data_IF_262836648380
#
_entry.id   IF_262836648380
#
_cell.length_a   1.000
_cell.length_b   1.000
_cell.length_c   1.000
_cell.angle_alpha   90.00
_cell.angle_beta   90.00
_cell.angle_gamma   90.00
#
_symmetry.space_group_name_H-M   'P 1'
#
loop_
_entity.id
_entity.type
_entity.pdbx_description
1 polymer ?
#
# COMPACT_ATOMS: atom_id res chain seq x y z
N UNK A 1 -3.46 -28.15 -15.27
CA UNK A 1 -3.77 -28.65 -13.89
C UNK A 1 -4.31 -26.84 -12.68
N UNK A 2 -5.47 -26.52 -11.95
CA UNK A 2 -5.91 -25.71 -11.40
C UNK A 2 -6.04 -25.96 -10.03
N UNK A 3 -6.18 -25.13 -9.23
CA UNK A 3 -6.81 -25.05 -7.67
C UNK A 3 -7.83 -24.12 -7.41
N UNK A 4 -8.44 -24.69 -7.07
CA UNK A 4 -10.04 -23.53 -6.42
C UNK A 4 -9.58 -23.12 -4.50
N UNK A 5 -8.94 -22.06 -4.39
CA UNK A 5 -9.62 -21.32 -2.81
C UNK A 5 -10.71 -21.22 -2.45
N UNK A 6 -11.50 -21.86 -1.73
CA UNK A 6 -12.41 -21.18 -0.97
C UNK A 6 -12.51 -20.31 0.08
N UNK A 7 -13.56 -19.34 -0.10
CA UNK A 7 -14.00 -18.55 1.12
C UNK A 7 -12.72 -17.24 1.21
N UNK A 8 -11.69 -17.25 -0.03
CA UNK A 8 -11.45 -16.15 -0.42
C UNK A 8 -12.55 -14.87 -0.82
N UNK A 9 -11.84 -13.87 -0.51
CA UNK A 9 -12.75 -12.62 -1.43
C UNK A 9 -11.28 -11.58 -1.47
N UNK A 10 -12.32 -10.32 -2.32
CA UNK A 10 -11.79 -9.35 -3.49
C UNK A 10 -12.05 -8.28 -3.55
N UNK A 11 -11.76 -7.06 -3.55
CA UNK A 11 -12.31 -5.81 -3.59
C UNK A 11 -12.89 -5.93 -5.17
N UNK A 12 -13.85 -5.42 -5.52
CA UNK A 12 -14.39 -5.02 -6.55
C UNK A 12 -13.96 -3.44 -7.41
N UNK A 13 -13.91 -2.65 -5.83
CA UNK A 13 -13.75 -1.81 -6.32
C UNK A 13 -12.82 -1.23 -4.87
N UNK A 14 -11.88 -0.84 -4.63
CA UNK A 14 -10.59 -0.89 -3.66
C UNK A 14 -11.04 0.98 -3.39
N UNK A 15 -10.84 2.04 -4.43
CA UNK A 15 -11.24 3.60 -4.30
C UNK A 15 -12.80 3.52 -3.52
N UNK A 16 -13.57 2.79 -3.59
CA UNK A 16 -14.86 3.32 -3.10
C UNK A 16 -14.54 2.45 -1.52
N UNK A 17 -14.20 1.75 -1.11
CA UNK A 17 -13.71 0.96 -0.03
C UNK A 17 -13.12 2.22 1.33
N UNK A 18 -11.87 2.87 0.03
CA UNK A 18 -11.11 3.79 0.80
C UNK A 18 -11.59 5.09 0.93
N UNK A 19 -12.30 5.54 0.03
CA UNK A 19 -13.26 7.33 0.09
C UNK A 19 -14.18 6.70 1.62
N UNK A 20 -15.28 5.51 1.72
CA UNK A 20 -15.94 5.00 3.04
C UNK A 20 -15.54 4.96 3.88
N UNK A 21 -14.12 4.20 4.04
CA UNK A 21 -13.51 4.22 5.81
C UNK A 21 -13.04 5.96 5.61
N UNK A 22 -12.42 6.85 4.83
CA UNK A 22 -12.20 8.18 5.21
C UNK A 22 -13.81 8.94 5.38
N UNK A 23 -14.98 8.73 5.10
CA UNK A 23 -15.96 9.17 5.22
C UNK A 23 -16.15 9.30 6.80
N UNK A 24 -16.35 7.57 6.86
CA UNK A 24 -16.00 7.03 8.11
C UNK A 24 -15.48 7.56 9.86
N UNK A 25 -14.12 7.93 9.14
CA UNK A 25 -12.90 8.98 9.99
C UNK A 25 -13.25 9.96 10.14
N UNK A 26 -13.76 10.63 8.67
CA UNK A 26 -14.24 12.87 9.44
C UNK A 26 -15.80 11.88 10.30
N UNK A 27 -16.66 11.59 10.20
CA UNK A 27 -18.22 11.12 10.80
C UNK A 27 -17.71 10.90 12.42
N UNK A 28 -16.35 10.06 12.66
CA UNK A 28 -15.96 10.05 13.93
C UNK A 28 -15.17 11.25 14.93
N UNK A 29 -15.37 12.27 13.86
CA UNK A 29 -14.81 13.63 14.43
C UNK A 29 -13.06 13.59 13.57
N UNK A 30 -12.36 12.53 12.53
CA UNK A 30 -11.25 12.86 12.28
C UNK A 30 -11.41 14.40 11.38
N UNK A 31 -10.53 15.11 11.01
CA UNK A 31 -9.57 15.96 9.83
C UNK A 31 -8.65 15.11 9.39
N UNK A 32 -9.41 15.57 7.49
CA UNK A 32 -8.38 15.09 6.55
C UNK A 32 -7.87 16.45 5.83
N UNK A 33 -7.12 16.29 5.45
CA UNK A 33 -6.14 17.60 4.61
C UNK A 33 -5.26 17.01 3.60
N UNK A 34 -5.30 17.47 2.55
CA UNK A 34 -4.73 17.06 1.61
C UNK A 34 -3.89 18.00 1.02
N UNK A 35 -2.53 18.03 1.78
CA UNK A 35 -1.52 18.34 1.80
C UNK A 35 -0.04 17.63 2.08
N UNK A 36 0.80 18.28 1.31
CA UNK A 36 2.09 17.36 1.16
C UNK A 36 2.59 17.39 2.44
N UNK A 37 3.17 16.24 2.64
CA UNK A 37 4.27 16.75 3.99
C UNK A 37 5.89 17.32 3.52
N UNK A 38 6.13 17.86 3.88
CA UNK A 38 7.77 18.14 3.52
C UNK A 38 8.91 18.02 4.68
N UNK A 39 8.49 18.46 5.97
CA UNK A 39 9.31 17.92 7.22
C UNK A 39 8.98 17.65 8.03
N UNK A 40 9.52 16.96 8.81
CA UNK A 40 8.76 16.55 10.30
C UNK A 40 9.98 16.87 11.53
N UNK A 41 9.57 17.73 12.25
CA UNK A 41 10.57 18.34 13.50
C UNK A 41 9.89 17.63 14.87
N UNK A 42 11.02 17.36 15.90
CA UNK A 42 10.57 17.21 17.44
C UNK A 42 10.74 18.20 18.04
N UNK A 43 10.18 18.63 18.74
CA UNK A 43 10.12 20.23 19.86
C UNK A 43 10.68 19.49 20.69
N UNK A 44 11.44 20.77 21.62
CA UNK A 44 11.92 20.19 22.80
C UNK A 44 10.42 20.07 24.16
N UNK A 45 8.69 20.69 23.60
CA UNK A 45 7.63 20.35 24.45
C UNK A 45 7.46 19.20 24.04
N UNK A 46 7.93 18.31 23.58
CA UNK A 46 7.59 17.23 23.67
C UNK A 46 6.26 16.67 22.64
N UNK A 47 6.35 17.68 21.52
CA UNK A 47 5.40 17.66 20.47
C UNK A 47 5.90 17.22 18.87
N UNK A 48 5.26 16.68 18.04
CA UNK A 48 6.12 16.84 16.77
C UNK A 48 5.44 18.04 16.27
N UNK A 49 6.14 18.89 15.53
CA UNK A 49 5.87 19.54 14.32
C UNK A 49 5.78 19.31 12.96
N UNK A 50 5.00 19.23 12.34
CA UNK A 50 4.99 18.69 10.59
C UNK A 50 4.92 20.17 9.65
N UNK A 51 5.78 20.38 8.63
CA UNK A 51 5.71 21.33 7.38
C UNK A 51 5.09 20.69 6.48
N UNK A 52 3.71 21.52 5.94
CA UNK A 52 3.44 21.05 4.50
C UNK A 52 3.62 22.05 3.47
N UNK A 53 3.53 21.55 2.49
CA UNK A 53 3.61 23.03 1.38
C UNK A 53 2.46 24.24 1.88
N UNK A 54 1.46 24.12 2.57
CA UNK A 54 0.72 25.20 2.95
C UNK A 54 0.78 25.76 4.28
N UNK A 55 1.21 24.32 5.46
CA UNK A 55 0.31 24.90 6.28
C UNK A 55 1.79 24.33 7.24
N UNK A 56 1.88 24.73 8.70
CA UNK A 56 2.51 23.99 10.02
C UNK A 56 1.47 23.24 11.15
N UNK A 57 1.76 22.32 11.41
CA UNK A 57 0.92 21.74 12.33
C UNK A 57 1.65 21.07 13.91
N UNK A 58 1.53 21.54 14.83
CA UNK A 58 1.34 20.84 15.71
C UNK A 58 0.82 19.40 16.58
N UNK A 59 1.40 18.51 16.82
CA UNK A 59 0.61 16.93 17.04
C UNK A 59 1.58 16.75 18.32
N UNK A 60 0.61 15.91 19.39
CA UNK A 60 1.19 15.48 20.50
C UNK A 60 2.07 13.66 19.99
N UNK A 61 1.53 13.23 19.01
CA UNK A 61 1.93 11.79 17.84
C UNK A 61 1.52 12.05 16.93
N UNK A 62 2.55 11.14 16.08
CA UNK A 62 2.61 10.88 14.48
C UNK A 62 2.23 9.58 14.23
N UNK A 63 1.84 9.05 13.36
CA UNK A 63 1.88 7.97 12.71
C UNK A 63 1.95 8.17 11.23
N UNK A 64 3.40 8.00 10.88
CA UNK A 64 3.96 7.73 9.19
C UNK A 64 3.96 6.67 8.80
N UNK A 65 2.59 6.80 7.96
CA UNK A 65 1.95 5.63 7.13
C UNK A 65 1.70 5.96 5.29
N UNK A 66 3.42 7.07 4.92
CA UNK A 66 3.36 7.28 3.63
C UNK A 66 4.06 6.09 2.55
N UNK A 67 3.95 5.02 2.85
CA UNK A 67 4.35 3.67 1.77
C UNK A 67 6.02 3.62 1.59
N UNK A 68 5.81 3.42 0.23
CA UNK A 68 7.34 4.22 -0.31
C UNK A 68 8.21 5.62 0.12
N UNK A 69 7.57 6.48 0.30
CA UNK A 69 7.79 7.54 0.59
C UNK A 69 8.14 7.82 1.96
N UNK A 70 7.99 6.96 2.73
CA UNK A 70 8.52 6.83 4.24
C UNK A 70 9.80 6.70 4.29
N UNK A 71 10.32 6.59 3.36
CA UNK A 71 12.10 6.49 3.55
C UNK A 71 12.79 7.47 3.80
N UNK A 72 12.05 8.79 3.01
CA UNK A 72 13.02 9.83 2.63
C UNK A 72 12.14 10.53 4.24
N UNK A 73 11.32 10.51 5.11
CA UNK A 73 11.24 10.59 6.21
C UNK A 73 11.66 10.55 7.04
N UNK A 74 11.69 9.12 7.40
CA UNK A 74 12.69 8.35 7.82
C UNK A 74 14.26 8.61 8.31
N UNK A 75 14.49 8.68 7.46
CA UNK A 75 16.17 8.91 7.10
C UNK A 75 16.57 10.58 7.16
N UNK A 76 15.40 11.52 6.96
CA UNK A 76 15.70 12.67 7.80
C UNK A 76 15.42 12.63 9.31
N UNK A 77 14.67 11.59 9.75
CA UNK A 77 13.93 11.34 11.31
C UNK A 77 15.48 10.27 11.89
N UNK A 78 16.49 10.02 11.01
CA UNK A 78 17.49 9.66 11.47
C UNK A 78 17.73 8.01 11.12
N UNK A 79 16.68 7.23 11.38
CA UNK A 79 16.24 6.10 11.05
C UNK A 79 16.63 5.51 9.28
N UNK A 80 17.49 4.43 9.58
CA UNK A 80 17.44 4.24 7.94
C UNK A 80 16.66 3.14 8.17
N UNK A 81 16.02 2.56 7.47
CA UNK A 81 15.15 1.86 7.21
C UNK A 81 15.28 1.36 5.39
N UNK A 82 15.49 0.13 5.33
CA UNK A 82 16.02 -1.08 3.97
C UNK A 82 14.68 -0.79 2.98
N UNK A 83 14.33 0.21 2.98
CA UNK A 83 12.54 0.23 2.38
C UNK A 83 12.99 0.46 0.76
N UNK A 84 12.53 -0.63 0.31
CA UNK A 84 12.51 -0.47 -1.55
C UNK A 84 11.37 -0.19 -2.01
N UNK A 85 11.52 0.40 -3.43
CA UNK A 85 10.16 0.83 -4.31
C UNK A 85 9.97 -0.81 -5.32
N UNK A 86 8.96 -1.94 -5.30
CA UNK A 86 8.66 -2.82 -6.19
C UNK A 86 7.61 -2.36 -6.62
N UNK A 87 7.95 -2.03 -8.35
CA UNK A 87 6.84 -1.35 -9.53
C UNK A 87 5.86 -2.44 -9.91
N UNK A 88 4.79 -2.16 -9.72
CA UNK A 88 3.58 -3.14 -9.90
C UNK A 88 2.64 -3.02 -11.37
N UNK A 89 2.34 -3.35 -12.47
CA UNK A 89 1.28 -2.46 -13.10
C UNK A 89 0.24 -3.80 -13.36
N UNK A 90 -0.77 -2.93 -14.03
CA UNK A 90 -1.77 -3.18 -14.06
C UNK A 90 -2.18 -2.98 -15.76
N UNK A 91 -3.17 -2.99 -16.30
CA UNK A 91 -3.79 -2.73 -17.45
C UNK A 91 -5.31 -3.22 -17.14
N UNK A 92 -6.53 -2.31 -17.72
CA UNK A 92 -8.09 -2.25 -17.13
C UNK A 92 -8.58 -2.55 -18.62
N UNK A 93 -9.28 -3.42 -18.77
CA UNK A 93 -9.70 -4.04 -20.24
C UNK A 93 -11.44 -3.89 -19.84
N UNK A 94 -11.95 -3.87 -21.17
CA UNK A 94 -13.95 -3.85 -20.73
C UNK A 94 -14.39 -5.28 -20.11
N UNK A 95 -15.64 -5.33 -19.90
CA UNK A 95 -15.75 -7.26 -19.59
C UNK A 95 -15.36 -8.05 -20.52
N UNK A 96 -15.05 -8.74 -20.68
CA UNK A 96 -15.09 -10.08 -21.27
C UNK A 96 -16.12 -10.86 -21.68
N UNK A 97 -16.59 -10.90 -22.69
CA UNK A 97 -17.77 -12.14 -23.37
C UNK A 97 -18.22 -12.91 -22.64
N UNK A 98 -16.95 -13.53 -21.97
CA UNK A 98 -16.95 -15.02 -20.98
C UNK A 98 -16.26 -14.38 -19.69
N UNK A 99 -16.94 -13.21 -19.01
CA UNK A 99 -16.63 -12.79 -17.52
C UNK A 99 -16.30 -13.87 -16.58
N UNK A 100 -15.27 -13.78 -15.58
CA UNK A 100 -15.01 -14.14 -14.56
C UNK A 100 -15.08 -13.60 -13.18
N UNK A 101 -16.21 -14.98 -12.27
CA UNK A 101 -16.80 -14.29 -11.24
C UNK A 101 -15.80 -13.93 -10.29
N UNK A 102 -14.49 -14.46 -10.20
CA UNK A 102 -13.27 -14.30 -9.31
C UNK A 102 -11.85 -14.26 -9.97
N UNK A 103 -11.12 -14.06 -8.87
CA UNK A 103 -9.96 -13.62 -9.51
C UNK A 103 -9.31 -15.05 -9.94
N UNK A 104 -8.40 -14.84 -10.86
CA UNK A 104 -7.14 -16.26 -11.34
C UNK A 104 -6.17 -15.42 -11.04
N UNK A 105 -5.40 -16.91 -10.91
CA UNK A 105 -3.73 -16.28 -10.53
C UNK A 105 -2.74 -17.15 -11.47
N UNK A 106 -2.64 -16.76 -12.43
CA UNK A 106 -1.27 -17.44 -13.15
C UNK A 106 -0.07 -17.19 -12.82
N UNK A 107 -0.06 -18.17 -12.04
CA UNK A 107 1.17 -18.62 -11.16
C UNK A 107 2.42 -18.52 -11.83
N UNK A 108 2.20 -19.30 -12.94
CA UNK A 108 3.50 -19.30 -14.33
C UNK A 108 3.97 -18.22 -14.81
N UNK A 109 3.54 -17.48 -14.70
CA UNK A 109 3.29 -16.20 -15.62
C UNK A 109 3.26 -14.92 -14.68
N UNK A 110 3.35 -14.83 -12.81
CA UNK A 110 2.96 -14.27 -12.65
C UNK A 110 1.89 -13.14 -12.71
N UNK A 111 0.78 -13.34 -13.19
CA UNK A 111 -0.37 -12.65 -14.07
C UNK A 111 -1.41 -13.13 -12.95
N UNK A 112 -2.07 -11.55 -12.78
CA UNK A 112 -3.67 -11.95 -11.90
C UNK A 112 -5.00 -11.28 -12.57
N UNK A 113 -5.79 -11.45 -12.67
CA UNK A 113 -6.93 -11.69 -13.75
C UNK A 113 -7.87 -11.15 -12.70
N UNK A 114 -8.58 -10.10 -12.69
CA UNK A 114 -9.62 -9.65 -11.21
C UNK A 114 -10.79 -9.12 -11.89
N UNK A 115 -11.54 -9.73 -11.67
CA UNK A 115 -13.12 -9.08 -12.12
C UNK A 115 -13.47 -7.76 -10.92
N UNK A 116 -12.98 -6.45 -12.06
CA UNK A 116 -13.91 -5.28 -10.96
C UNK A 116 -15.36 -5.16 -11.32
N UNK A 117 -15.48 -3.61 -10.79
CA UNK A 117 -16.70 -3.48 -10.71
C UNK A 117 -17.11 -2.84 -12.60
N UNK A 118 -15.75 -2.15 -13.22
CA UNK A 118 -15.53 -1.61 -14.10
C UNK A 118 -15.04 -1.95 -15.23
N UNK A 119 -14.59 -3.55 -15.10
CA UNK A 119 -14.06 -4.28 -16.20
C UNK A 119 -12.83 -5.19 -15.42
N UNK A 120 -11.72 -5.94 -16.51
CA UNK A 120 -11.23 -7.01 -15.95
C UNK A 120 -9.88 -6.09 -15.75
N UNK A 121 -9.01 -6.19 -14.60
CA UNK A 121 -7.95 -6.11 -14.37
C UNK A 121 -6.92 -6.80 -14.59
N UNK A 122 -5.96 -7.17 -15.65
CA UNK A 122 -5.08 -7.60 -15.80
C UNK A 122 -3.38 -7.14 -14.98
N UNK A 123 -3.19 -7.64 -14.11
CA UNK A 123 -1.97 -7.15 -13.20
C UNK A 123 -1.06 -8.34 -12.65
N UNK A 124 0.03 -7.50 -12.40
CA UNK A 124 1.05 -8.69 -11.93
C UNK A 124 2.25 -7.84 -11.81
N UNK A 125 3.56 -8.85 -12.31
CA UNK A 125 5.20 -8.58 -12.31
C UNK A 125 5.43 -7.68 -11.69
N UNK A 126 6.79 -7.53 -11.21
CA UNK A 126 7.03 -6.93 -9.95
C UNK A 126 8.48 -5.93 -11.17
N UNK A 127 8.85 -5.15 -11.12
CA UNK A 127 10.19 -4.37 -11.54
C UNK A 127 10.87 -3.80 -10.58
N UNK A 128 12.06 -3.83 -10.62
CA UNK A 128 12.85 -3.22 -9.13
C UNK A 128 13.31 -1.34 -10.52
N UNK A 129 13.12 -0.95 -10.10
CA UNK A 129 13.19 0.27 -10.94
C UNK A 129 13.01 1.61 -10.05
N UNK A 130 12.89 2.11 -8.84
CA UNK A 130 12.82 3.02 -7.66
C UNK A 130 11.04 3.85 -8.32
N UNK A 131 10.72 4.90 -8.38
CA UNK A 131 9.57 5.49 -7.66
C UNK A 131 9.21 6.48 -9.06
N UNK A 132 9.54 6.11 -10.49
CA UNK A 132 9.53 6.62 -11.51
C UNK A 132 8.02 6.42 -11.96
N UNK A 133 7.15 7.37 -12.29
CA UNK A 133 5.93 7.12 -12.83
C UNK A 133 5.50 6.75 -14.21
N UNK A 134 6.73 6.79 -15.06
CA UNK A 134 7.13 6.22 -16.32
C UNK A 134 6.33 4.70 -16.48
N UNK A 135 5.68 4.35 -17.24
CA UNK A 135 4.94 2.62 -17.51
C UNK A 135 5.77 2.29 -18.45
N UNK A 136 6.56 1.11 -17.91
CA UNK A 136 7.15 0.03 -19.02
C UNK A 136 6.97 -0.41 -20.11
N UNK A 137 7.08 -0.30 -21.46
CA UNK A 137 6.36 -0.45 -22.76
C UNK A 137 6.52 -1.99 -23.05
N UNK A 138 7.95 -2.87 -22.61
CA UNK A 138 8.00 -3.89 -22.08
C UNK A 138 7.13 -4.41 -21.08
N UNK A 139 7.01 -4.28 -20.05
CA UNK A 139 5.98 -5.01 -19.21
C UNK A 139 4.14 -4.68 -19.43
N UNK A 140 3.67 -4.20 -20.07
CA UNK A 140 2.79 -3.59 -20.67
C UNK A 140 2.80 -4.39 -21.79
N UNK A 141 3.21 -4.56 -22.92
CA UNK A 141 3.25 -5.65 -23.45
C UNK A 141 3.32 -7.02 -23.27
N UNK A 142 4.24 -7.36 -22.44
CA UNK A 142 4.08 -8.73 -21.78
C UNK A 142 2.78 -8.94 -21.06
N UNK A 143 1.80 -7.86 -20.06
CA UNK A 143 0.59 -8.31 -19.46
C UNK A 143 -0.85 -8.65 -20.91
N UNK A 144 -0.26 -7.27 -21.93
CA UNK A 144 -1.38 -8.15 -22.84
C UNK A 144 -1.35 -8.73 -23.92
N UNK A 145 0.23 -9.55 -23.71
CA UNK A 145 -0.03 -11.21 -24.75
C UNK A 145 -0.32 -12.33 -23.46
N UNK A 146 -0.09 -11.54 -22.11
CA UNK A 146 -0.57 -12.98 -21.01
C UNK A 146 -2.12 -12.78 -21.12
N UNK A 147 -2.53 -11.77 -21.45
CA UNK A 147 -4.31 -11.22 -21.49
C UNK A 147 -4.97 -12.06 -22.61
N UNK A 148 -4.68 -11.86 -23.90
CA UNK A 148 -5.00 -12.34 -24.69
C UNK A 148 -4.80 -14.21 -25.10
N UNK A 149 -3.79 -14.90 -24.20
CA UNK A 149 -3.57 -16.12 -24.28
C UNK A 149 -4.85 -16.55 -22.98
N UNK A 150 -5.18 -16.35 -22.57
CA UNK A 150 -6.70 -16.29 -21.66
C UNK A 150 -8.09 -15.71 -21.87
N UNK A 151 -7.80 -14.67 -22.88
CA UNK A 151 -8.73 -13.96 -23.64
C UNK A 151 -8.85 -13.79 -24.98
N UNK A 152 -9.53 -14.68 -25.87
CA UNK A 152 -8.83 -14.56 -27.35
C UNK A 152 -9.02 -13.44 -27.57
N UNK A 153 -10.46 -13.18 -27.66
CA UNK A 153 -11.25 -12.66 -27.80
C UNK A 153 -11.54 -10.59 -27.13
N UNK A 154 -10.51 -10.64 -26.47
CA UNK A 154 -10.52 -9.54 -25.76
C UNK A 154 -10.43 -8.19 -26.43
N UNK A 155 -11.06 -6.97 -26.22
CA UNK A 155 -10.76 -5.35 -26.53
C UNK A 155 -9.34 -5.14 -26.01
N UNK A 156 -9.32 -4.16 -26.86
CA UNK A 156 -7.71 -3.27 -26.23
C UNK A 156 -8.14 -2.71 -25.06
N UNK A 157 -7.17 -2.45 -24.10
CA UNK A 157 -6.90 -1.72 -22.75
C UNK A 157 -7.98 -0.48 -22.92
N UNK A 158 -8.67 -0.40 -21.48
CA UNK A 158 -9.06 1.11 -21.51
C UNK A 158 -7.82 1.84 -21.06
N UNK A 159 -7.05 1.84 -19.56
CA UNK A 159 -6.03 1.89 -18.78
C UNK A 159 -4.76 1.21 -18.58
N UNK A 160 -3.34 2.18 -18.30
CA UNK A 160 -2.43 1.57 -17.49
C UNK A 160 -2.15 2.33 -16.66
N UNK A 161 -1.99 1.31 -15.47
CA UNK A 161 -1.17 1.82 -14.14
C UNK A 161 0.15 1.31 -13.60
N UNK A 162 0.78 2.30 -13.30
CA UNK A 162 2.21 1.76 -12.20
C UNK A 162 1.41 2.27 -10.54
N UNK A 163 2.11 1.51 -9.56
CA UNK A 163 2.47 1.74 -8.55
C UNK A 163 3.44 1.03 -7.89
N UNK A 164 3.67 1.39 -6.55
CA UNK A 164 4.92 0.91 -6.03
C UNK A 164 4.68 0.65 -4.82
N UNK A 165 5.20 -0.56 -4.21
CA UNK A 165 4.75 -1.32 -3.00
C UNK A 165 6.03 -1.02 -2.33
N UNK A 166 5.85 -0.70 -1.08
CA UNK A 166 6.83 -0.60 -0.32
C UNK A 166 7.19 -1.89 0.29
N UNK A 167 8.10 -2.39 -0.24
CA UNK A 167 8.93 -3.79 0.52
C UNK A 167 10.64 -3.79 1.12
N UNK A 168 10.87 -4.46 2.29
CA UNK A 168 11.30 -4.50 3.17
C UNK A 168 12.04 -5.97 3.00
N UNK A 169 13.61 -5.95 2.99
CA UNK A 169 14.63 -7.17 2.87
C UNK A 169 13.27 -8.49 3.57
N UNK A 170 12.95 -8.47 4.92
CA UNK A 170 12.40 -9.08 5.30
C UNK A 170 10.67 -10.08 5.04
N UNK A 171 10.17 -8.57 4.54
CA UNK A 171 8.89 -8.81 3.90
C UNK A 171 8.21 -8.75 5.05
N UNK A 172 8.42 -8.20 6.35
CA UNK A 172 7.49 -7.83 7.42
C UNK A 172 6.84 -6.65 7.42
N UNK A 173 5.91 -5.93 7.42
CA UNK A 173 5.79 -4.35 7.78
C UNK A 173 6.62 -3.93 8.49
N UNK A 174 6.96 -2.68 9.01
CA UNK A 174 7.36 -1.87 9.92
C UNK A 174 6.08 -1.22 10.72
N UNK A 175 5.71 -1.58 12.21
CA UNK A 175 4.78 -1.21 12.86
C UNK A 175 5.47 -1.45 14.21
N UNK A 176 5.28 0.18 14.53
CA UNK A 176 5.65 0.36 16.23
C UNK A 176 6.11 1.81 16.42
N UNK A 177 6.67 1.79 17.74
CA UNK A 177 7.12 3.06 17.91
C UNK A 177 8.45 3.45 17.20
N UNK A 178 9.17 4.62 16.66
CA UNK A 178 10.42 4.27 16.65
C UNK A 178 10.89 4.29 17.81
N UNK A 179 12.35 3.85 17.41
CA UNK A 179 13.79 4.13 18.42
C UNK A 179 14.64 5.15 18.44
N UNK A 180 14.02 6.30 18.21
CA UNK A 180 14.73 7.40 18.44
C UNK A 180 13.94 8.61 19.13
N UNK A 181 12.81 8.44 18.64
CA UNK A 181 11.42 9.41 19.29
C UNK A 181 10.61 8.38 19.74
N UNK A 182 10.19 8.78 21.01
CA UNK A 182 8.96 8.37 21.56
C UNK A 182 7.30 8.83 20.84
N UNK A 183 7.07 10.13 19.98
CA UNK A 183 6.24 10.58 19.57
C UNK A 183 6.05 10.23 18.19
N UNK A 184 7.20 9.63 17.78
CA UNK A 184 6.76 8.94 16.53
C UNK A 184 6.46 7.54 15.91
N UNK A 185 5.99 6.48 15.31
CA UNK A 185 5.24 5.72 15.17
C UNK A 185 4.91 5.27 13.70
N UNK A 186 5.23 3.96 13.23
CA UNK A 186 5.49 3.55 11.89
C UNK A 186 4.51 2.91 11.52
N UNK A 187 3.62 2.73 10.66
CA UNK A 187 2.71 1.32 9.46
C UNK A 187 2.78 1.86 8.18
N UNK A 188 3.85 1.30 7.99
CA UNK A 188 4.03 0.73 6.60
C UNK A 188 5.16 -0.50 6.31
N UNK A 189 5.24 -0.88 4.66
CA UNK A 189 6.39 -1.74 4.13
C UNK A 189 5.64 -3.07 3.93
N UNK A 190 4.21 -2.79 3.82
CA UNK A 190 3.12 -4.18 3.52
C UNK A 190 3.54 -4.47 2.46
N UNK A 191 4.59 -4.53 1.53
CA UNK A 191 4.27 -4.87 0.13
C UNK A 191 3.22 -5.45 -0.48
N UNK A 192 3.01 -6.39 -1.10
CA UNK A 192 1.52 -6.90 -1.37
C UNK A 192 0.70 -7.08 -0.83
N UNK A 193 0.73 -7.46 0.28
CA UNK A 193 -0.76 -7.93 1.07
C UNK A 193 -1.19 -5.88 2.01
N UNK A 194 -0.64 -5.40 1.78
CA UNK A 194 -0.97 -4.10 2.77
C UNK A 194 -2.51 -3.89 2.66
N UNK A 195 -3.48 -3.56 1.56
CA UNK A 195 -4.73 -4.10 1.46
C UNK A 195 -5.29 -4.49 2.66
N UNK A 196 -4.78 -6.11 2.77
CA UNK A 196 -5.30 -7.17 3.30
C UNK A 196 -5.14 -6.78 5.09
N UNK A 197 -3.89 -6.35 5.35
CA UNK A 197 -3.37 -6.29 6.41
C UNK A 197 -3.96 -4.36 6.98
N UNK A 198 -4.16 -4.23 6.07
CA UNK A 198 -4.71 -2.53 6.88
C UNK A 198 -5.15 -2.50 7.69
N UNK A 199 -6.69 -2.89 8.05
CA UNK A 199 -7.37 -2.96 9.33
C UNK A 199 -6.69 -3.27 10.57
N UNK A 200 -5.90 -4.44 10.33
CA UNK A 200 -5.19 -5.54 11.80
C UNK A 200 -4.17 -4.31 11.95
N UNK A 201 -2.95 -4.16 10.66
CA UNK A 201 -2.07 -3.25 11.55
C UNK A 201 -2.70 -1.97 12.01
N UNK A 202 -3.86 -1.50 11.49
CA UNK A 202 -4.17 -0.13 12.41
C UNK A 202 -4.78 0.22 13.68
N UNK A 203 -5.67 -1.54 14.27
CA UNK A 203 -5.62 -1.54 15.13
C UNK A 203 -4.69 -1.88 16.32
N UNK A 204 -3.23 -2.38 15.68
CA UNK A 204 -2.41 -2.73 16.51
C UNK A 204 -1.72 -1.86 16.77
N UNK A 205 -1.29 -0.76 15.75
CA UNK A 205 -0.39 0.63 15.88
C UNK A 205 -1.60 1.86 17.26
N UNK A 206 -2.92 1.21 16.74
CA UNK A 206 -3.80 2.20 17.52
C UNK A 206 -3.82 1.82 19.34
N UNK A 207 -3.70 0.76 19.05
CA UNK A 207 -3.18 -0.20 20.24
C UNK A 207 -2.17 0.16 21.40
N UNK A 208 -0.87 0.10 20.44
CA UNK A 208 0.62 0.71 20.74
C UNK A 208 0.21 2.09 21.49
N UNK A 209 -0.12 2.93 20.81
CA UNK A 209 -0.06 4.95 21.27
C UNK A 209 -0.77 4.92 22.22
N UNK A 210 -2.36 4.15 22.38
CA UNK A 210 -2.84 4.72 23.45
C UNK A 210 -2.26 3.47 24.60
N UNK A 211 -0.83 2.75 24.74
CA UNK A 211 -0.50 2.07 25.71
C UNK A 211 -1.73 0.98 26.06
N UNK A 212 -2.34 0.45 25.52
CA UNK A 212 -2.80 -0.83 25.42
C UNK A 212 -2.54 -1.83 24.99
N UNK A 213 -2.44 -2.87 25.75
CA UNK A 213 -1.48 -4.70 25.14
C UNK A 213 -2.22 -5.02 23.79
N UNK A 214 -1.20 -4.80 22.61
CA UNK A 214 -1.78 -5.37 21.31
C UNK A 214 -2.08 -7.17 21.48
N UNK A 215 -2.90 -7.37 20.48
CA UNK A 215 -3.15 -8.38 20.73
C UNK A 215 -2.14 -9.43 20.07
N UNK A 216 -0.93 -8.96 19.22
CA UNK A 216 0.18 -9.99 19.11
C UNK A 216 1.08 -9.10 19.48
N UNK A 217 2.28 -9.76 19.77
CA UNK A 217 3.92 -9.26 20.03
C UNK A 217 4.32 -7.96 18.60
N UNK A 218 4.39 -7.55 19.11
CA UNK A 218 5.27 -5.98 17.95
C UNK A 218 6.50 -6.23 17.87
N UNK A 219 7.48 -6.97 18.18
CA UNK A 219 9.20 -7.29 18.45
C UNK A 219 9.29 -7.36 16.76
N UNK A 220 8.87 -8.33 16.20
CA UNK A 220 9.18 -9.02 14.67
C UNK A 220 8.84 -8.00 13.86
N UNK A 221 8.14 -6.95 14.36
CA UNK A 221 7.60 -5.68 13.76
C UNK A 221 8.70 -4.21 13.61
N UNK A 222 8.92 -4.29 15.13
CA UNK A 222 9.64 -3.01 15.00
C UNK A 222 10.77 -2.54 14.29
N UNK A 223 10.96 -1.47 13.88
CA UNK A 223 12.11 -0.44 13.06
C UNK A 223 13.82 -1.06 13.56
N UNK A 224 13.34 -1.23 14.96
CA UNK A 224 14.91 -1.82 15.59
C UNK A 224 15.63 -3.30 15.05
N UNK A 225 14.82 -3.63 14.26
CA UNK A 225 15.22 -5.40 13.57
C UNK A 225 16.39 -4.57 12.51
N UNK A 226 16.34 -3.65 11.73
CA UNK A 226 17.32 -3.16 11.18
C UNK A 226 18.46 -2.72 11.51
#
# INVERSE_FOLDING_TARGET
KGALIKGSYFAKNPKKISEKLLQLFIEKGGNFKKEKIEEIKILDTNKVNIHTNENTYIYDRIVLCAGVWSKKLTDKLGENIPLASERGYHLMYPHPENSISRPIAWQERGVYFTPMQDGLRAGGVVELGGNSNEISSKVVSYLKRATEAVFPNINNHLSEWVGFRPSVPDSLPVIGQSKKNPYIYYCFGHQHIGWSLGGISGKLIAQEICANKTDIDLKPFSVGRF
#
